data_IF_369985771652
#
_entry.id   IF_369985771652
#
_cell.length_a   1.000
_cell.length_b   1.000
_cell.length_c   1.000
_cell.angle_alpha   90.00
_cell.angle_beta   90.00
_cell.angle_gamma   90.00
#
_symmetry.space_group_name_H-M   'P 1'
#
loop_
_entity.id
_entity.type
_entity.pdbx_description
1 polymer ?
#
# COMPACT_ATOMS: atom_id res chain seq x y z
N UNK A 1 -5.52 -3.22 6.28
CA UNK A 1 -4.17 -1.47 5.59
C UNK A 1 -3.01 -1.66 5.16
N UNK A 2 -2.66 -2.86 6.16
CA UNK A 2 -0.87 -3.21 6.27
C UNK A 2 -0.39 -3.93 4.93
N UNK A 3 -1.04 -4.64 4.45
CA UNK A 3 -0.94 -5.16 3.05
C UNK A 3 -1.04 -4.08 2.05
N UNK A 4 -1.78 -3.52 1.97
CA UNK A 4 -2.24 -2.08 1.25
C UNK A 4 -0.69 -0.92 1.60
N UNK A 5 -0.45 -0.97 2.54
CA UNK A 5 0.91 0.40 3.26
C UNK A 5 2.49 -0.60 2.41
N UNK A 6 2.40 -1.80 2.39
CA UNK A 6 3.44 -2.58 1.84
C UNK A 6 3.39 -2.18 0.20
N UNK A 7 1.89 -2.40 -0.10
CA UNK A 7 1.79 -2.35 -1.49
C UNK A 7 1.94 -1.12 -2.41
N UNK A 8 1.68 0.07 -1.49
CA UNK A 8 2.25 1.32 -1.93
C UNK A 8 3.56 1.75 -2.61
N UNK A 9 4.52 0.80 -1.96
CA UNK A 9 6.18 1.04 -1.67
C UNK A 9 6.26 0.15 -3.09
N UNK A 10 5.86 -0.63 -3.75
CA UNK A 10 5.96 -1.37 -5.06
C UNK A 10 6.11 -0.31 -6.46
N UNK A 11 5.99 0.71 -5.83
CA UNK A 11 5.36 1.82 -7.21
C UNK A 11 7.14 2.97 -6.30
N UNK A 12 7.87 2.62 -7.79
CA UNK A 12 9.36 3.88 -7.07
C UNK A 12 8.82 4.92 -7.93
N UNK A 13 9.99 5.60 -8.29
CA UNK A 13 10.08 7.24 -9.43
C UNK A 13 10.73 5.98 -10.58
N UNK A 14 10.47 7.20 -12.01
CA UNK A 14 10.85 6.06 -13.21
C UNK A 14 12.25 7.18 -13.81
N UNK A 15 13.53 6.78 -14.14
CA UNK A 15 14.67 7.66 -14.23
C UNK A 15 14.98 7.12 -16.15
N UNK A 16 15.41 8.50 -16.64
CA UNK A 16 15.89 7.98 -17.72
C UNK A 16 17.22 7.38 -17.90
N UNK A 17 17.69 6.93 -18.86
CA UNK A 17 19.42 6.34 -19.00
C UNK A 17 20.21 7.11 -18.54
N UNK A 18 21.10 6.66 -17.76
CA UNK A 18 22.21 8.31 -16.96
C UNK A 18 21.47 9.08 -16.07
N UNK A 19 20.23 9.07 -15.42
CA UNK A 19 19.56 10.33 -14.66
C UNK A 19 19.75 9.55 -13.30
N UNK A 20 19.18 10.41 -12.73
CA UNK A 20 18.53 10.24 -11.32
C UNK A 20 16.80 10.12 -11.23
N UNK A 21 15.87 9.87 -11.05
CA UNK A 21 14.34 10.03 -9.88
C UNK A 21 14.75 10.18 -8.70
N UNK A 22 14.02 11.23 -8.26
CA UNK A 22 13.17 11.20 -6.71
C UNK A 22 11.76 11.73 -7.07
N UNK A 23 11.25 10.74 -5.94
CA UNK A 23 9.42 11.34 -5.35
C UNK A 23 9.34 11.54 -3.78
N UNK A 24 8.42 12.94 -4.00
CA UNK A 24 8.49 12.94 -2.31
C UNK A 24 6.71 12.94 -2.08
N UNK A 25 5.99 12.24 -1.44
CA UNK A 25 4.61 12.01 -1.51
C UNK A 25 4.01 12.31 -0.29
N UNK A 26 3.14 12.83 0.29
CA UNK A 26 2.23 12.47 1.19
C UNK A 26 0.53 12.15 0.70
N UNK A 27 0.11 11.26 1.78
CA UNK A 27 -1.52 10.29 1.75
C UNK A 27 -2.05 10.40 2.87
N UNK A 28 -3.11 10.39 3.01
CA UNK A 28 -4.32 9.78 3.84
C UNK A 28 -5.45 9.16 3.37
N UNK A 29 -5.22 7.96 3.82
CA UNK A 29 -6.39 6.82 3.50
C UNK A 29 -7.57 6.65 4.29
N UNK A 30 -8.52 6.62 4.06
CA UNK A 30 -9.66 6.82 4.89
C UNK A 30 -10.00 5.01 4.79
N UNK A 31 -10.43 4.43 5.32
CA UNK A 31 -11.08 2.86 4.72
C UNK A 31 -12.12 2.61 6.15
N UNK A 32 -12.97 1.52 6.08
CA UNK A 32 -14.03 0.95 6.86
C UNK A 32 -13.21 1.19 8.55
N UNK A 33 -13.95 2.18 9.09
CA UNK A 33 -13.18 2.35 10.45
C UNK A 33 -12.12 2.67 10.97
N UNK A 34 -11.37 2.68 9.81
CA UNK A 34 -9.65 2.92 9.68
C UNK A 34 -9.26 3.97 9.28
N UNK A 35 -8.38 4.95 9.62
CA UNK A 35 -7.47 5.36 8.74
C UNK A 35 -5.95 6.08 9.13
N UNK A 36 -5.26 6.68 8.33
CA UNK A 36 -3.92 6.44 8.11
C UNK A 36 -3.32 7.82 7.17
N UNK A 37 -2.61 8.13 7.67
CA UNK A 37 -1.49 8.69 6.93
C UNK A 37 -0.03 8.77 7.13
N UNK A 38 0.92 9.58 5.97
CA UNK A 38 2.53 9.25 5.85
C UNK A 38 3.11 9.86 4.97
N UNK A 39 4.01 10.11 4.28
CA UNK A 39 4.74 10.11 4.32
C UNK A 39 5.71 9.21 3.44
N UNK A 40 6.16 9.07 1.90
CA UNK A 40 6.30 8.41 1.07
C UNK A 40 7.34 9.13 0.40
N UNK A 41 8.71 8.48 0.02
CA UNK A 41 10.19 8.80 -1.17
C UNK A 41 10.45 8.05 -1.87
N UNK A 42 10.86 8.19 -2.78
CA UNK A 42 11.46 6.79 -3.63
C UNK A 42 12.86 7.92 -4.05
N UNK A 43 13.82 7.37 -4.79
CA UNK A 43 14.88 7.27 -5.19
C UNK A 43 15.80 6.20 -6.55
N UNK A 44 15.71 6.89 -7.02
CA UNK A 44 15.95 6.19 -8.27
C UNK A 44 16.91 6.23 -9.60
N UNK A 45 17.48 5.40 -10.07
CA UNK A 45 18.59 5.43 -11.16
C UNK A 45 18.27 4.85 -12.61
N UNK A 46 18.47 4.93 -13.44
CA UNK A 46 18.29 4.89 -14.74
C UNK A 46 19.91 4.24 -15.35
N UNK A 47 20.07 2.57 -15.03
CA UNK A 47 21.48 2.19 -16.03
C UNK A 47 21.37 1.89 -17.09
N UNK A 48 20.29 2.50 -17.79
CA UNK A 48 20.62 2.55 -18.99
C UNK A 48 18.99 2.89 -19.49
N UNK A 49 18.60 2.88 -21.36
CA UNK A 49 17.51 3.85 -21.79
C UNK A 49 16.63 2.46 -21.36
N UNK A 50 16.65 1.15 -21.39
CA UNK A 50 15.96 0.14 -21.08
C UNK A 50 15.52 -0.39 -19.82
N UNK A 51 16.74 0.18 -18.51
CA UNK A 51 16.41 -0.10 -17.34
C UNK A 51 17.02 0.91 -16.19
N UNK A 52 15.94 0.94 -15.50
CA UNK A 52 15.40 1.86 -14.04
C UNK A 52 15.45 0.47 -12.81
N UNK A 53 16.16 1.09 -12.35
CA UNK A 53 15.94 0.93 -10.69
C UNK A 53 15.46 1.97 -9.29
N UNK A 54 14.60 1.76 -8.80
CA UNK A 54 14.21 2.27 -7.10
C UNK A 54 13.95 2.05 -6.25
N UNK A 55 14.43 2.58 -5.26
CA UNK A 55 14.32 2.73 -3.84
C UNK A 55 13.25 3.25 -3.37
N UNK A 56 12.03 2.65 -2.10
CA UNK A 56 11.47 3.32 -1.92
C UNK A 56 11.25 3.32 -0.22
N UNK A 57 10.96 4.34 0.59
CA UNK A 57 10.40 4.48 2.04
C UNK A 57 9.83 5.05 2.27
N UNK A 58 8.55 4.67 3.33
CA UNK A 58 7.28 4.91 3.55
C UNK A 58 7.57 5.64 5.61
N UNK A 59 7.62 6.39 5.96
CA UNK A 59 6.96 6.98 7.42
C UNK A 59 5.48 7.03 7.22
N UNK A 60 4.88 6.16 7.93
CA UNK A 60 3.36 6.33 8.46
C UNK A 60 3.65 7.40 9.60
N UNK A 61 2.87 8.25 9.62
CA UNK A 61 2.85 9.36 10.92
C UNK A 61 1.89 9.17 11.98
N UNK A 62 0.48 8.50 11.29
CA UNK A 62 -0.86 7.75 12.24
C UNK A 62 -1.22 6.80 11.13
N UNK A 63 -1.54 6.03 12.07
CA UNK A 63 -2.85 5.44 11.90
C UNK A 63 -3.54 4.57 12.52
N UNK A 64 -4.73 4.58 12.58
CA UNK A 64 -6.04 4.26 13.95
C UNK A 64 -7.15 3.79 13.23
N UNK A 65 -7.70 2.10 13.86
CA UNK A 65 -8.85 1.44 13.69
C UNK A 65 -9.53 2.10 14.84
N UNK A 66 -10.93 1.98 14.31
CA UNK A 66 -11.89 1.63 15.39
C UNK A 66 -11.86 2.31 16.70
N UNK A 67 -10.63 3.39 17.18
CA UNK A 67 -10.46 3.66 18.41
C UNK A 67 -9.35 2.29 18.97
N UNK A 68 -9.50 1.26 18.74
CA UNK A 68 -8.85 0.43 19.66
C UNK A 68 -7.13 -0.12 18.73
N UNK A 69 -6.89 0.00 17.82
CA UNK A 69 -5.79 0.41 17.56
C UNK A 69 -4.94 1.41 17.03
N UNK A 70 -3.38 1.36 17.17
CA UNK A 70 -3.27 2.98 16.84
C UNK A 70 -1.31 2.92 16.83
N UNK A 71 -0.94 3.36 15.60
CA UNK A 71 0.52 3.21 15.21
C UNK A 71 1.27 3.98 16.28
N UNK A 72 2.45 3.37 16.65
CA UNK A 72 3.19 4.20 17.22
C UNK A 72 4.16 4.89 16.86
N UNK A 73 5.04 3.61 16.00
CA UNK A 73 5.82 3.47 14.75
C UNK A 73 5.84 2.99 13.52
N UNK A 74 6.44 3.25 12.58
CA UNK A 74 6.85 2.43 11.40
C UNK A 74 7.20 3.29 10.67
N UNK A 75 7.68 1.81 9.50
CA UNK A 75 9.01 2.41 8.45
C UNK A 75 8.82 1.18 7.43
N UNK A 76 8.84 1.58 6.26
CA UNK A 76 8.65 0.66 5.31
C UNK A 76 9.92 0.81 4.20
N UNK A 77 10.49 -0.12 3.83
CA UNK A 77 11.25 -0.09 2.25
C UNK A 77 10.32 -0.68 1.21
N UNK A 78 10.72 0.01 0.00
CA UNK A 78 10.66 -0.91 -1.36
C UNK A 78 11.14 -0.83 -2.22
N UNK A 79 11.89 -2.08 -3.33
CA UNK A 79 12.10 -2.60 -3.88
C UNK A 79 11.74 -2.26 -5.21
N UNK A 80 12.11 -1.55 -6.54
CA UNK A 80 11.45 -1.69 -7.94
C UNK A 80 12.95 -1.96 -8.67
N UNK A 81 12.54 -2.66 -10.15
CA UNK A 81 13.22 -2.34 -11.29
C UNK A 81 12.13 -2.10 -12.32
N UNK A 82 12.53 -1.72 -13.25
CA UNK A 82 11.77 -1.48 -14.41
C UNK A 82 13.18 -1.79 -15.12
N UNK A 83 12.69 -2.96 -16.38
CA UNK A 83 12.58 -3.36 -17.68
C UNK A 83 11.49 -2.69 -19.19
N UNK A 84 12.49 -2.31 -20.25
CA UNK A 84 11.58 -1.33 -20.66
C UNK A 84 11.65 -1.54 -22.26
N UNK A 85 11.46 -1.08 -23.20
CA UNK A 85 11.93 -0.98 -24.58
C UNK A 85 11.16 0.16 -25.75
N UNK A 86 12.04 0.72 -26.72
CA UNK A 86 10.93 1.61 -27.11
C UNK A 86 9.56 1.69 -28.32
N UNK A 87 9.03 -0.07 -27.83
CA UNK A 87 7.80 0.17 -28.36
C UNK A 87 6.73 0.09 -27.14
N UNK A 88 7.20 0.40 -26.14
CA UNK A 88 6.15 0.66 -24.98
C UNK A 88 6.06 -1.08 -24.06
N UNK A 89 6.47 -1.49 -24.44
CA UNK A 89 6.38 -2.48 -22.99
C UNK A 89 7.39 -2.52 -22.44
N UNK A 90 7.27 -2.77 -20.93
CA UNK A 90 7.57 -3.08 -19.74
C UNK A 90 7.19 -4.42 -18.53
N UNK A 91 8.43 -4.87 -17.65
CA UNK A 91 7.66 -5.52 -16.80
C UNK A 91 9.03 -4.84 -15.77
N UNK A 92 8.15 -5.07 -14.33
CA UNK A 92 8.11 -4.72 -12.83
C UNK A 92 8.36 -5.58 -12.12
N UNK A 93 9.30 -5.82 -11.53
CA UNK A 93 9.38 -6.45 -10.44
C UNK A 93 9.57 -5.50 -9.23
N UNK A 94 9.15 -5.67 -8.09
CA UNK A 94 9.43 -5.63 -7.12
C UNK A 94 9.03 -6.07 -5.45
N UNK A 95 9.59 -5.07 -4.89
CA UNK A 95 8.87 -5.90 -3.57
C UNK A 95 9.27 -4.87 -2.03
N UNK A 96 8.71 -5.27 -1.39
CA UNK A 96 8.28 -3.96 -0.15
C UNK A 96 7.75 -4.95 1.29
N UNK A 97 8.71 -4.23 2.17
CA UNK A 97 8.57 -4.87 3.30
C UNK A 97 8.20 -3.84 4.14
N UNK A 98 8.07 -3.60 5.47
CA UNK A 98 6.86 -2.71 6.45
C UNK A 98 7.01 -3.63 7.80
N UNK A 99 7.13 -2.63 8.85
CA UNK A 99 7.27 -2.99 10.18
C UNK A 99 6.84 -1.59 10.99
N UNK A 100 5.82 -2.12 12.45
CA UNK A 100 5.00 -1.18 12.46
C UNK A 100 4.55 -1.37 14.26
N UNK A 101 5.08 -0.88 15.30
CA UNK A 101 4.49 -0.50 16.17
C UNK A 101 3.68 -0.34 16.43
N UNK A 102 2.17 -0.94 17.49
CA UNK A 102 0.89 -0.80 17.06
C UNK A 102 0.38 -0.98 18.60
N UNK A 103 -0.21 0.19 18.99
CA UNK A 103 -0.89 0.15 20.48
C UNK A 103 -2.68 -1.07 20.32
N UNK A 104 -2.65 -1.49 21.05
CA UNK A 104 -4.16 -2.38 21.08
C UNK A 104 -4.56 -1.71 22.45
N UNK A 105 -5.68 -1.26 22.47
CA UNK A 105 -6.48 -1.50 23.56
C UNK A 105 -7.85 -2.41 23.14
N UNK A 106 -8.48 -2.69 24.26
CA UNK A 106 -9.70 -4.08 24.26
C UNK A 106 -10.67 -2.78 24.20
N UNK A 107 -11.56 -2.56 24.07
CA UNK A 107 -12.86 -2.01 24.09
C UNK A 107 -13.81 -2.68 25.48
N UNK A 108 -14.22 -1.42 26.00
CA UNK A 108 -14.32 -1.88 27.54
C UNK A 108 -15.29 -0.85 27.85
N UNK A 109 -15.91 -1.39 28.56
CA UNK A 109 -17.45 -0.81 29.05
C UNK A 109 -17.15 0.44 30.32
N UNK A 110 -17.98 1.06 30.75
CA UNK A 110 -17.22 2.60 31.84
C UNK A 110 -17.39 1.77 32.98
N UNK A 111 -16.09 2.42 33.71
CA UNK A 111 -15.86 1.55 34.98
C UNK A 111 -15.11 0.36 34.85
N UNK A 112 -14.89 -0.77 33.75
CA UNK A 112 -13.79 -1.53 33.62
C UNK A 112 -12.36 -1.44 33.35
N UNK A 113 -11.77 -2.33 33.53
CA UNK A 113 -10.44 -2.39 33.11
C UNK A 113 -10.46 -1.88 31.25
N UNK A 114 -9.24 -1.35 30.98
CA UNK A 114 -9.08 -1.13 29.71
C UNK A 114 -7.90 -1.90 28.87
N UNK A 115 -7.30 -3.02 28.92
CA UNK A 115 -6.02 -3.07 28.80
C UNK A 115 -5.48 -2.84 27.52
N UNK A 116 -4.13 -2.16 27.71
CA UNK A 116 -3.06 -1.81 26.41
C UNK A 116 -2.18 -2.60 26.10
N UNK A 117 -1.88 -2.85 25.34
CA UNK A 117 -0.73 -3.87 24.32
C UNK A 117 0.00 -2.77 23.41
N UNK A 118 1.28 -3.10 23.64
CA UNK A 118 2.26 -2.58 22.36
C UNK A 118 2.43 -4.20 21.29
N UNK A 119 2.16 -4.03 20.10
CA UNK A 119 2.35 -5.17 19.65
C UNK A 119 3.24 -4.63 18.16
N UNK A 120 4.44 -5.08 17.75
CA UNK A 120 5.42 -5.17 16.47
C UNK A 120 4.67 -5.96 15.29
N UNK A 121 4.07 -5.67 14.31
CA UNK A 121 3.78 -6.00 13.14
C UNK A 121 4.19 -6.12 11.85
N UNK A 122 4.58 -7.13 10.76
CA UNK A 122 4.96 -6.92 9.67
C UNK A 122 4.11 -6.88 8.78
N UNK A 123 4.65 -6.25 7.35
CA UNK A 123 4.09 -6.57 5.96
C UNK A 123 5.30 -6.92 5.14
N UNK A 124 4.56 -7.43 4.11
CA UNK A 124 5.37 -7.88 3.02
C UNK A 124 4.55 -7.91 1.86
N UNK A 125 5.17 -7.06 0.30
CA UNK A 125 4.14 -7.34 -0.76
C UNK A 125 5.23 -7.56 -2.08
N UNK A 126 5.11 -8.54 -2.76
CA UNK A 126 5.70 -8.59 -3.81
C UNK A 126 4.97 -8.47 -5.27
N UNK A 127 5.47 -8.12 -6.19
CA UNK A 127 4.37 -8.16 -7.64
C UNK A 127 5.69 -8.23 -8.47
N UNK A 128 4.84 -8.34 -9.47
CA UNK A 128 5.43 -8.81 -11.14
C UNK A 128 4.65 -8.28 -11.85
N UNK A 129 4.93 -6.56 -12.18
CA UNK A 129 3.51 -6.00 -13.38
C UNK A 129 4.34 -5.88 -14.92
N UNK A 130 3.75 -6.70 -15.56
CA UNK A 130 4.21 -6.08 -17.02
C UNK A 130 2.73 -5.43 -17.80
N UNK A 131 2.89 -4.84 -18.80
CA UNK A 131 2.38 -3.87 -19.66
C UNK A 131 2.60 -3.10 -20.71
N UNK A 132 1.73 -2.42 -21.24
CA UNK A 132 2.48 -1.84 -22.88
C UNK A 132 1.76 -0.27 -22.50
N UNK A 133 2.38 0.81 -22.77
CA UNK A 133 2.22 1.93 -22.96
C UNK A 133 2.14 2.66 -24.61
N UNK A 134 1.20 3.11 -24.76
CA UNK A 134 0.97 4.05 -25.89
C UNK A 134 1.14 5.34 -26.37
N UNK A 135 1.42 6.07 -26.91
CA UNK A 135 1.78 7.38 -27.13
C UNK A 135 3.24 7.78 -26.19
N UNK A 136 3.67 8.93 -26.57
CA UNK A 136 4.57 9.37 -26.19
C UNK A 136 4.96 10.40 -25.18
N UNK A 137 5.94 10.54 -24.38
CA UNK A 137 6.41 11.26 -23.23
C UNK A 137 5.78 12.65 -23.80
N UNK A 138 4.94 13.59 -22.62
CA UNK A 138 4.54 15.22 -23.01
C UNK A 138 2.89 15.04 -24.09
N UNK A 139 2.67 13.96 -24.92
CA UNK A 139 1.54 13.70 -24.78
C UNK A 139 0.50 12.92 -24.63
N UNK A 140 -0.31 12.65 -25.17
CA UNK A 140 -1.97 11.73 -24.76
C UNK A 140 -1.40 10.13 -25.15
N UNK A 141 -1.17 9.68 -22.96
CA UNK A 141 -0.67 8.34 -23.12
C UNK A 141 -2.12 7.15 -22.95
N UNK A 142 -1.93 6.18 -23.35
CA UNK A 142 -3.22 4.91 -22.65
C UNK A 142 -1.91 3.85 -22.46
N UNK A 143 -2.14 2.80 -21.43
CA UNK A 143 -1.74 1.95 -21.33
C UNK A 143 -2.48 0.96 -20.85
N UNK A 144 -2.31 -0.52 -20.75
CA UNK A 144 -2.74 -1.68 -20.23
C UNK A 144 -1.17 -2.35 -19.32
N UNK A 145 -2.13 -3.21 -18.22
CA UNK A 145 -1.21 -3.85 -17.84
C UNK A 145 -1.83 -4.91 -17.09
N UNK A 146 -1.37 -6.25 -16.58
CA UNK A 146 -0.89 -7.36 -15.81
C UNK A 146 -0.16 -7.32 -14.62
N UNK A 147 -0.65 -7.79 -13.47
CA UNK A 147 0.28 -7.73 -12.22
C UNK A 147 -0.24 -9.12 -11.20
N UNK A 148 0.90 -10.04 -11.26
CA UNK A 148 0.99 -10.75 -9.73
C UNK A 148 1.22 -10.00 -9.07
N UNK A 149 0.38 -10.12 -8.01
CA UNK A 149 0.70 -9.59 -6.58
C UNK A 149 0.95 -11.06 -5.08
N UNK A 150 1.77 -10.73 -4.22
CA UNK A 150 1.77 -11.67 -3.30
C UNK A 150 1.90 -10.46 -2.15
N UNK A 151 0.75 -10.77 -1.23
CA UNK A 151 0.94 -9.91 0.00
C UNK A 151 0.73 -10.64 1.45
N UNK A 152 1.67 -10.33 2.20
CA UNK A 152 1.49 -11.15 3.58
C UNK A 152 1.59 -9.67 4.64
N UNK A 153 0.51 -10.44 5.42
CA UNK A 153 0.72 -9.54 6.96
C UNK A 153 0.47 -10.39 8.39
N UNK A 154 1.36 -9.91 9.38
CA UNK A 154 1.85 -10.64 9.97
C UNK A 154 1.74 -9.85 12.02
N UNK A 155 1.00 -10.60 12.57
CA UNK A 155 0.93 -9.92 13.83
C UNK A 155 1.41 -11.13 14.63
N UNK A 156 2.65 -11.18 15.81
CA UNK A 156 2.97 -12.04 16.94
C UNK A 156 1.59 -12.28 17.77
N UNK A 157 1.93 -12.93 18.16
CA UNK A 157 0.73 -13.44 19.50
C UNK A 157 1.07 -12.27 20.50
N UNK A 158 -0.12 -12.18 21.74
CA UNK A 158 0.31 -11.23 22.77
C UNK A 158 -0.48 -11.48 23.63
N UNK A 159 -0.35 -11.41 25.11
CA UNK A 159 -0.87 -11.56 26.12
C UNK A 159 -1.04 -10.07 26.77
N UNK A 160 -2.53 -9.39 27.57
CA UNK A 160 -2.71 -8.82 28.13
C UNK A 160 -1.98 -8.96 29.66
N UNK A 161 -1.74 -8.14 30.58
CA UNK A 161 -0.97 -8.11 31.66
C UNK A 161 -1.97 -8.76 32.55
N UNK A 162 -1.39 -10.00 33.70
CA UNK A 162 -1.85 -10.84 33.81
C UNK A 162 -2.43 -10.27 35.42
N UNK A 163 -2.21 -8.99 36.17
CA UNK A 163 -2.62 -8.28 37.60
C UNK A 163 -4.23 -7.99 36.86
N UNK A 164 -4.89 -7.88 35.63
CA UNK A 164 -6.17 -7.95 34.82
C UNK A 164 -6.97 -8.98 35.81
N UNK A 165 -7.99 -8.49 35.77
CA UNK A 165 -9.17 -9.60 36.86
C UNK A 165 -9.73 -10.07 35.14
N UNK A 166 -9.64 -10.26 34.13
CA UNK A 166 -9.71 -11.13 32.77
C UNK A 166 -8.79 -10.54 31.76
N UNK A 167 -7.68 -11.04 31.70
CA UNK A 167 -6.61 -11.12 30.82
C UNK A 167 -6.52 -11.76 29.92
N UNK A 168 -6.99 -11.46 28.57
CA UNK A 168 -6.79 -12.07 27.37
C UNK A 168 -5.42 -12.55 26.49
N UNK A 169 -5.34 -13.90 26.24
CA UNK A 169 -4.25 -14.15 25.30
C UNK A 169 -4.94 -14.32 24.15
N UNK A 170 -3.29 -13.55 22.83
CA UNK A 170 -4.15 -13.19 21.61
C UNK A 170 -3.03 -14.35 20.80
N UNK A 171 -3.67 -15.32 20.19
CA UNK A 171 -2.94 -15.85 19.38
C UNK A 171 -2.35 -15.27 18.26
N UNK A 172 -1.21 -15.61 17.18
CA UNK A 172 -0.43 -14.93 16.44
C UNK A 172 -1.19 -15.12 14.99
N UNK A 173 -1.60 -14.04 14.03
CA UNK A 173 -2.23 -13.78 13.53
C UNK A 173 -1.34 -13.57 12.00
N UNK A 174 -1.92 -14.67 10.62
CA UNK A 174 -1.23 -14.39 9.71
C UNK A 174 -2.35 -13.84 8.32
N UNK A 175 -2.23 -13.22 7.37
CA UNK A 175 -2.67 -13.48 6.36
C UNK A 175 -1.75 -13.45 5.03
N UNK A 176 -1.69 -14.40 4.34
CA UNK A 176 -1.26 -14.90 3.14
C UNK A 176 -2.41 -14.42 1.64
N UNK A 177 -1.94 -13.50 0.90
CA UNK A 177 -2.79 -13.64 0.13
C UNK A 177 -1.76 -13.35 -1.38
N UNK A 178 -2.75 -14.35 -2.55
CA UNK A 178 -1.71 -13.89 -4.01
C UNK A 178 -2.91 -13.33 -4.88
N UNK A 179 -3.10 -12.60 -5.72
CA UNK A 179 -3.54 -12.04 -6.44
C UNK A 179 -3.26 -11.95 -8.07
N UNK A 180 -4.31 -11.80 -8.92
CA UNK A 180 -3.76 -11.08 -10.19
C UNK A 180 -4.77 -10.08 -10.47
N UNK A 181 -4.20 -9.10 -11.16
CA UNK A 181 -4.82 -7.65 -11.61
C UNK A 181 -4.69 -7.61 -12.66
N UNK A 182 -5.56 -7.09 -13.21
CA UNK A 182 -5.23 -6.51 -14.46
C UNK A 182 -5.88 -4.75 -15.07
N UNK A 183 -5.77 -3.95 -15.33
CA UNK A 183 -5.70 -2.53 -15.25
C UNK A 183 -5.32 -1.95 -16.86
N UNK A 184 -5.81 -0.29 -16.72
CA UNK A 184 -5.77 0.23 -17.98
C UNK A 184 -5.52 1.66 -17.15
N UNK A 185 -4.71 2.28 -17.52
CA UNK A 185 -4.28 3.72 -17.41
C UNK A 185 -3.88 4.67 -18.97
N UNK A 186 -4.38 6.08 -17.84
CA UNK A 186 -4.15 7.09 -19.41
C UNK A 186 -3.61 8.49 -18.64
N UNK A 187 -2.99 9.48 -19.57
CA UNK A 187 -2.70 10.40 -19.19
C UNK A 187 -3.37 11.16 -20.42
N UNK A 188 -3.68 12.53 -19.96
CA UNK A 188 -4.31 13.29 -20.84
C UNK A 188 -3.75 14.61 -20.70
N UNK A 189 -2.12 15.56 -21.53
CA UNK A 189 -2.39 16.62 -21.69
C UNK A 189 -3.40 17.63 -21.49
N UNK A 190 -3.82 18.47 -20.44
CA UNK A 190 -4.78 20.07 -20.69
C UNK A 190 -4.56 21.02 -21.61
N UNK A 191 -3.44 21.52 -20.95
CA UNK A 191 -2.38 22.42 -21.24
C UNK A 191 -1.18 22.08 -21.09
N UNK A 192 -0.10 23.11 -21.26
CA UNK A 192 1.79 22.96 -21.55
C UNK A 192 2.16 22.39 -19.96
N UNK A 193 1.64 22.95 -19.27
CA UNK A 193 1.96 22.55 -17.60
C UNK A 193 0.64 21.81 -16.86
N UNK A 194 -0.61 21.29 -17.29
CA UNK A 194 -1.45 20.49 -16.97
C UNK A 194 -1.91 19.09 -17.70
N UNK A 195 -2.03 18.13 -16.58
CA UNK A 195 -2.46 17.27 -17.28
C UNK A 195 -3.20 16.47 -16.50
N UNK A 196 -4.63 15.95 -16.77
CA UNK A 196 -5.13 15.01 -16.13
C UNK A 196 -4.57 13.75 -16.49
N UNK A 197 -4.68 12.37 -15.02
CA UNK A 197 -3.76 11.04 -15.45
C UNK A 197 -5.51 10.19 -14.18
N UNK A 198 -5.29 9.09 -15.11
CA UNK A 198 -6.61 8.05 -14.42
C UNK A 198 -5.52 6.43 -14.61
N UNK A 199 -6.51 5.68 -13.74
CA UNK A 199 -6.02 4.22 -13.78
C UNK A 199 -7.29 3.69 -13.25
N UNK A 200 -7.56 2.51 -13.77
CA UNK A 200 -8.68 1.38 -13.40
C UNK A 200 -8.55 0.22 -13.20
N UNK A 201 -8.44 -0.84 -12.26
CA UNK A 201 -7.92 -2.01 -11.80
C UNK A 201 -8.80 -3.16 -11.38
N UNK A 202 -8.89 -4.13 -11.58
CA UNK A 202 -9.43 -5.10 -10.73
C UNK A 202 -8.69 -6.16 -10.32
N UNK A 203 -8.13 -6.49 -9.28
CA UNK A 203 -7.91 -7.78 -8.87
C UNK A 203 -8.57 -8.30 -8.37
N UNK A 204 -7.86 -10.31 -8.48
CA UNK A 204 -8.64 -10.93 -8.21
C UNK A 204 -7.69 -11.95 -7.48
N UNK A 205 -8.05 -12.25 -6.37
CA UNK A 205 -7.89 -13.67 -5.24
C UNK A 205 -7.40 -14.37 -6.13
N UNK A 206 -5.94 -15.41 -6.33
CA UNK A 206 -6.47 -16.47 -6.39
C UNK A 206 -5.84 -18.01 -5.62
N UNK A 207 -5.25 -17.11 -4.58
CA UNK A 207 -4.46 -18.10 -3.72
C UNK A 207 -4.63 -17.45 -2.13
N UNK A 208 -4.96 -18.04 -0.97
CA UNK A 208 -4.68 -17.68 -0.02
C UNK A 208 -5.87 -16.55 0.29
N UNK A 209 -5.77 -15.89 0.86
CA UNK A 209 -6.71 -14.66 1.52
C UNK A 209 -7.29 -15.19 3.00
N UNK A 210 -7.34 -16.23 3.73
CA UNK A 210 -7.39 -16.83 4.89
C UNK A 210 -6.60 -15.89 6.07
N UNK A 211 -7.28 -15.68 7.05
CA UNK A 211 -6.88 -15.00 8.17
C UNK A 211 -7.74 -15.95 9.81
N UNK A 212 -7.01 -16.41 10.49
CA UNK A 212 -7.61 -16.89 11.68
C UNK A 212 -7.09 -16.05 13.01
N UNK A 213 -7.63 -15.78 13.72
CA UNK A 213 -7.64 -14.89 14.68
C UNK A 213 -8.01 -15.95 16.39
N UNK A 214 -7.06 -15.53 16.96
CA UNK A 214 -7.38 -16.58 18.17
C UNK A 214 -7.49 -15.78 19.47
N UNK A 215 -8.02 -16.02 20.24
CA UNK A 215 -8.12 -15.63 21.64
C UNK A 215 -8.26 -16.87 22.96
N UNK A 216 -7.76 -16.52 24.08
CA UNK A 216 -8.29 -17.50 25.40
C UNK A 216 -8.46 -16.32 26.43
N UNK A 217 -9.15 -16.56 27.51
CA UNK A 217 -9.33 -15.91 28.57
C UNK A 217 -9.43 -17.53 29.32
N UNK A 218 -8.62 -16.63 30.83
CA UNK A 218 -9.52 -17.83 32.19
C UNK A 218 -10.89 -18.22 32.11
N UNK A 219 -11.23 -18.45 32.50
CA UNK A 219 -12.83 -19.26 32.72
C UNK A 219 -13.59 -19.20 31.56
N UNK A 220 -13.44 -18.54 30.36
CA UNK A 220 -13.78 -18.04 29.33
C UNK A 220 -13.45 -19.33 27.96
N UNK A 221 -12.15 -19.87 28.32
CA UNK A 221 -11.83 -20.97 27.37
C UNK A 221 -11.17 -20.23 25.86
N UNK A 222 -11.30 -20.52 24.94
CA UNK A 222 -10.57 -20.48 23.43
C UNK A 222 -11.83 -19.98 22.40
N UNK A 223 -11.33 -19.11 21.86
CA UNK A 223 -12.23 -19.08 20.66
C UNK A 223 -11.62 -18.54 19.41
N UNK A 224 -11.97 -18.89 18.20
CA UNK A 224 -11.25 -18.71 17.06
C UNK A 224 -12.64 -18.46 16.43
N UNK A 225 -11.92 -16.92 15.33
CA UNK A 225 -12.57 -16.47 14.23
C UNK A 225 -11.46 -16.53 13.14
N UNK A 226 -11.90 -16.96 11.82
CA UNK A 226 -11.78 -16.70 10.52
C UNK A 226 -12.23 -16.24 9.86
N UNK A 227 -11.67 -15.48 9.03
CA UNK A 227 -11.49 -14.48 7.86
C UNK A 227 -11.42 -14.57 6.97
N UNK A 228 -12.11 -14.51 5.57
CA UNK A 228 -11.17 -14.51 4.14
C UNK A 228 -11.87 -13.11 3.56
N UNK A 229 -10.70 -13.30 2.60
CA UNK A 229 -10.71 -11.85 2.16
C UNK A 229 -11.27 -11.76 1.06
N UNK A 230 -11.93 -10.52 0.55
CA UNK A 230 -12.88 -10.21 -0.64
C UNK A 230 -11.88 -10.99 -1.64
N UNK A 231 -12.53 -11.63 -2.63
CA UNK A 231 -12.11 -12.28 -4.01
C UNK A 231 -11.87 -11.44 -5.20
N UNK A 232 -12.51 -10.43 -5.25
CA UNK A 232 -12.62 -8.83 -6.53
C UNK A 232 -12.82 -8.02 -6.02
N UNK A 233 -11.36 -7.11 -6.21
CA UNK A 233 -11.49 -5.50 -5.58
C UNK A 233 -11.17 -4.45 -6.93
N UNK A 234 -12.47 -4.17 -7.53
CA UNK A 234 -11.96 -3.27 -8.48
C UNK A 234 -11.67 -1.66 -7.39
N UNK A 235 -10.51 -1.21 -8.54
CA UNK A 235 -10.32 0.48 -7.88
C UNK A 235 -10.19 1.21 -8.53
N UNK A 236 -10.25 2.27 -8.37
CA UNK A 236 -9.98 3.38 -9.67
C UNK A 236 -9.29 4.68 -8.90
N UNK A 237 -8.35 5.18 -9.42
CA UNK A 237 -7.39 6.52 -9.35
C UNK A 237 -7.61 7.78 -9.98
N UNK A 238 -7.76 8.51 -9.97
CA UNK A 238 -7.60 9.57 -10.90
C UNK A 238 -7.05 10.81 -10.14
N UNK A 239 -6.60 11.87 -11.06
CA UNK A 239 -5.78 13.10 -10.36
C UNK A 239 -5.30 14.16 -11.72
N UNK A 240 -4.47 15.26 -11.00
CA UNK A 240 -4.17 16.26 -11.91
C UNK A 240 -2.24 16.30 -12.10
N UNK A 241 -1.69 16.53 -12.74
CA UNK A 241 -0.18 16.55 -13.10
C UNK A 241 -0.49 18.45 -13.36
N UNK A 242 0.85 18.30 -12.10
CA UNK A 242 1.49 19.89 -12.70
C UNK A 242 2.92 20.15 -12.76
N UNK A 243 3.39 20.25 -14.10
CA UNK A 243 4.58 20.56 -14.46
C UNK A 243 5.35 22.09 -13.55
N UNK A 244 5.88 22.15 -12.85
CA UNK A 244 6.91 23.32 -12.69
C UNK A 244 7.28 23.47 -13.63
N UNK A 245 8.34 22.63 -13.92
CA UNK A 245 9.35 22.71 -14.93
C UNK A 245 9.77 21.48 -15.43
N UNK A 246 10.41 21.26 -16.48
CA UNK A 246 10.54 20.09 -17.40
C UNK A 246 11.13 18.54 -16.85
N UNK A 247 11.73 19.21 -15.57
CA UNK A 247 12.22 17.94 -14.54
C UNK A 247 11.41 17.84 -13.40
N UNK A 248 10.52 18.67 -13.35
CA UNK A 248 9.74 18.71 -11.94
C UNK A 248 8.64 18.56 -11.75
N UNK A 249 7.55 17.86 -11.27
CA UNK A 249 5.84 17.43 -11.35
C UNK A 249 5.27 17.24 -10.34
N UNK A 250 4.25 18.12 -10.15
CA UNK A 250 3.31 17.87 -9.03
C UNK A 250 2.59 17.10 -8.92
N UNK A 251 1.80 16.09 -8.15
CA UNK A 251 0.56 15.21 -8.73
C UNK A 251 -0.47 15.98 -7.39
N UNK A 252 -1.61 15.68 -7.70
CA UNK A 252 -2.34 15.67 -6.82
C UNK A 252 -3.65 14.52 -7.46
N UNK A 253 -3.56 13.55 -6.50
CA UNK A 253 -5.06 12.70 -6.73
C UNK A 253 -5.41 12.28 -5.59
N UNK A 254 -7.07 11.06 -6.16
CA UNK A 254 -7.41 10.46 -5.26
C UNK A 254 -7.61 9.11 -5.95
N UNK A 255 -8.01 8.05 -4.83
CA UNK A 255 -8.55 6.98 -5.20
C UNK A 255 -9.99 6.34 -4.46
N UNK A 256 -10.16 5.59 -5.17
CA UNK A 256 -11.53 4.82 -4.63
C UNK A 256 -11.07 2.98 -4.91
N UNK A 257 -11.71 2.50 -3.82
CA UNK A 257 -11.04 0.95 -4.40
C UNK A 257 -12.13 0.14 -3.05
N UNK A 258 -12.33 -1.32 -3.50
CA UNK A 258 -12.52 -2.07 -2.49
C UNK A 258 -11.52 -2.94 -1.97
N UNK A 259 -11.50 -3.09 -0.52
CA UNK A 259 -10.27 -3.41 0.49
C UNK A 259 -10.68 -4.98 0.53
N UNK A 260 -9.57 -5.39 1.24
CA UNK A 260 -9.59 -6.84 1.33
C UNK A 260 -10.90 -7.77 2.22
N UNK A 261 -11.30 -6.65 3.11
CA UNK A 261 -12.40 -7.32 3.87
C UNK A 261 -13.80 -6.82 3.80
N UNK A 262 -14.15 -6.63 2.74
CA UNK A 262 -15.55 -6.40 1.74
C UNK A 262 -15.97 -5.01 1.98
N UNK A 263 -15.06 -4.14 2.49
CA UNK A 263 -15.18 -2.81 2.93
C UNK A 263 -14.45 -1.66 1.81
N UNK A 264 -14.90 -0.34 1.32
CA UNK A 264 -14.43 0.56 0.86
C UNK A 264 -13.02 1.24 1.28
N UNK A 265 -11.97 1.64 0.80
CA UNK A 265 -11.09 2.43 0.70
C UNK A 265 -11.15 3.01 -0.04
N UNK A 266 -11.00 4.57 0.33
CA UNK A 266 -10.49 5.81 -0.19
C UNK A 266 -9.31 6.56 0.38
N UNK A 267 -8.69 7.98 -0.55
CA UNK A 267 -7.72 8.41 -0.19
C UNK A 267 -7.41 9.57 -1.41
N UNK A 268 -6.34 10.45 -0.35
CA UNK A 268 -6.32 11.57 -0.93
C UNK A 268 -4.34 11.63 -1.05
N UNK A 269 -3.71 11.66 -1.88
CA UNK A 269 -2.18 12.30 -1.83
C UNK A 269 -1.79 13.59 -2.92
N UNK A 270 -0.85 13.88 -2.65
CA UNK A 270 -0.03 14.96 -3.43
C UNK A 270 1.39 14.18 -3.35
N UNK A 271 1.58 14.33 -4.30
CA UNK A 271 3.19 13.86 -4.68
C UNK A 271 4.20 14.92 -5.75
N UNK A 272 5.19 14.90 -5.02
CA UNK A 272 6.55 16.07 -5.84
C UNK A 272 7.29 14.71 -6.94
N UNK A 273 7.35 14.69 -8.04
CA UNK A 273 8.45 14.24 -9.09
C UNK A 273 9.77 14.92 -9.54
N UNK A 274 10.77 14.43 -9.58
CA UNK A 274 11.83 15.01 -10.40
C UNK A 274 12.53 14.21 -10.58
N UNK A 275 13.22 14.67 -12.11
CA UNK A 275 14.67 13.95 -12.28
C UNK A 275 15.56 14.96 -12.91
N UNK A 276 16.82 14.34 -12.62
CA UNK A 276 18.54 15.18 -13.04
C UNK A 276 19.13 14.72 -13.39
#
# INVERSE_FOLDING_TARGET
>A
QRARAAENLLGGCRADGGKFCYSAGYRRDIGHGASSRGADFAFGYGFTDNFDAAVSLAVPARAEENGSHRLKSGVGIGLSARLHNGAGWYAVPAAAFETDKTRIRRPHLSGTESPENTVRTKGRAYSLTAGRDYGTSGEKTLGWYAALRRTEAERPSYSEDAGLSFPFAYGAAKLKETSLAAGIKGRLPLTGKLAWYGNAEVAQRVGGGKARFTASAPFFGAFEEARETTRTRPSVQTGVDYAFSPSAVLSLGGYVGRNAFSGTDKGIFLKLNGKF
#
